data_IF_598627308366
#
_entry.id   IF_598627308366
#
_cell.length_a   1.000
_cell.length_b   1.000
_cell.length_c   1.000
_cell.angle_alpha   90.00
_cell.angle_beta   90.00
_cell.angle_gamma   90.00
#
_symmetry.space_group_name_H-M   'P 1'
#
loop_
_entity.id
_entity.type
_entity.pdbx_description
1 polymer ?
#
# COMPACT_ATOMS: atom_id res chain seq x y z
N UNK A 1 24.16 7.16 -18.09
CA UNK A 1 23.09 6.58 -18.20
C UNK A 1 22.49 5.79 -19.24
N UNK A 2 22.40 6.26 -20.66
CA UNK A 2 22.16 4.93 -21.58
C UNK A 2 23.11 3.77 -22.03
N UNK A 3 24.43 4.13 -22.02
CA UNK A 3 25.37 3.60 -21.71
C UNK A 3 25.70 2.49 -21.07
N UNK A 4 25.23 2.73 -19.50
CA UNK A 4 25.33 2.13 -18.47
C UNK A 4 23.63 0.88 -18.43
N UNK A 5 23.02 1.64 -18.92
CA UNK A 5 21.75 0.47 -19.26
C UNK A 5 21.92 -0.20 -20.06
N UNK A 6 22.80 -0.29 -21.15
CA UNK A 6 23.21 -1.37 -22.35
C UNK A 6 23.69 -2.22 -21.70
N UNK A 7 24.98 -1.58 -21.36
CA UNK A 7 26.24 -2.59 -20.85
C UNK A 7 25.26 -3.54 -20.13
N UNK A 8 24.83 -2.85 -19.24
CA UNK A 8 24.21 -3.62 -17.78
C UNK A 8 22.81 -4.93 -18.25
N UNK A 9 22.28 -4.40 -19.26
CA UNK A 9 21.13 -5.44 -20.28
C UNK A 9 22.22 -6.47 -21.01
N UNK A 10 23.21 -6.51 -21.47
CA UNK A 10 24.00 -7.14 -22.04
C UNK A 10 24.43 -7.82 -20.75
N UNK A 11 25.52 -7.44 -20.03
CA UNK A 11 25.55 -8.18 -18.83
C UNK A 11 24.65 -9.23 -18.22
N UNK A 12 23.42 -8.82 -18.02
CA UNK A 12 22.53 -9.89 -17.67
C UNK A 12 22.06 -10.63 -18.69
N UNK A 13 21.93 -10.55 -20.16
CA UNK A 13 21.31 -11.64 -21.49
C UNK A 13 22.46 -12.87 -21.32
N UNK A 14 23.56 -12.08 -20.86
CA UNK A 14 25.01 -13.12 -21.21
C UNK A 14 25.04 -13.88 -19.47
N UNK A 15 24.30 -13.47 -18.40
CA UNK A 15 24.02 -13.63 -17.40
C UNK A 15 22.87 -15.31 -17.65
N UNK A 16 22.09 -15.08 -18.37
CA UNK A 16 20.93 -15.77 -18.51
C UNK A 16 21.29 -16.64 -19.38
N UNK A 17 22.29 -17.01 -20.77
CA UNK A 17 22.63 -17.86 -21.78
C UNK A 17 23.91 -19.16 -20.85
N UNK A 18 24.41 -18.63 -19.53
CA UNK A 18 25.21 -19.55 -19.39
C UNK A 18 24.29 -20.33 -17.73
N UNK A 19 23.81 -21.59 -18.28
CA UNK A 19 23.23 -22.28 -17.50
C UNK A 19 23.97 -22.94 -16.02
N UNK A 20 24.87 -22.25 -15.70
CA UNK A 20 25.74 -22.19 -14.15
C UNK A 20 25.68 -20.64 -13.89
N UNK A 21 25.29 -19.85 -14.75
CA UNK A 21 24.98 -18.41 -13.56
C UNK A 21 23.87 -18.37 -12.26
N UNK A 22 24.17 -17.52 -11.32
CA UNK A 22 22.94 -17.71 -10.19
C UNK A 22 22.83 -16.49 -11.24
N UNK A 23 21.95 -16.33 -11.49
CA UNK A 23 20.23 -15.19 -12.21
C UNK A 23 20.07 -14.77 -10.82
N UNK A 24 19.61 -13.37 -10.54
CA UNK A 24 19.12 -12.91 -9.33
C UNK A 24 17.76 -12.66 -9.92
N UNK A 25 16.76 -12.90 -8.59
CA UNK A 25 15.57 -13.20 -8.59
C UNK A 25 14.78 -12.34 -9.52
N UNK A 26 14.97 -11.33 -10.38
CA UNK A 26 14.04 -10.57 -10.85
C UNK A 26 14.79 -10.34 -12.47
N UNK A 27 15.91 -10.70 -12.75
CA UNK A 27 16.83 -10.56 -13.60
C UNK A 27 16.14 -11.31 -14.98
N UNK A 28 15.90 -10.29 -15.99
CA UNK A 28 15.21 -11.42 -16.80
C UNK A 28 13.68 -10.91 -17.21
N UNK A 29 13.58 -10.04 -16.29
CA UNK A 29 11.56 -10.13 -16.14
C UNK A 29 11.64 -8.62 -16.47
N UNK A 30 10.53 -8.32 -17.97
CA UNK A 30 10.35 -7.57 -18.57
C UNK A 30 10.14 -6.33 -17.34
N UNK A 31 10.32 -4.96 -17.94
CA UNK A 31 10.02 -3.49 -16.65
C UNK A 31 9.44 -2.85 -17.69
N UNK A 32 8.02 -2.80 -17.05
CA UNK A 32 6.94 -1.69 -17.37
C UNK A 32 7.67 -0.42 -16.59
N UNK A 33 7.82 1.38 -17.32
CA UNK A 33 8.03 1.83 -17.01
C UNK A 33 6.77 2.74 -16.76
N UNK A 34 6.52 3.15 -15.62
CA UNK A 34 5.20 4.42 -15.17
C UNK A 34 5.35 5.11 -16.34
N UNK A 35 4.11 5.49 -17.11
CA UNK A 35 4.22 6.54 -18.19
C UNK A 35 3.20 7.81 -17.61
N UNK A 36 2.84 9.04 -18.12
CA UNK A 36 2.21 9.84 -17.66
C UNK A 36 1.24 9.27 -19.01
N UNK A 37 -0.20 9.68 -18.67
CA UNK A 37 -1.40 9.23 -19.48
C UNK A 37 -1.99 10.58 -19.81
N UNK A 38 -2.07 11.42 -21.15
CA UNK A 38 -2.35 12.67 -21.47
C UNK A 38 -4.03 12.54 -20.65
N UNK A 39 -4.18 13.78 -20.71
CA UNK A 39 -5.82 14.64 -20.78
C UNK A 39 -6.14 15.11 -21.44
N UNK A 40 -7.01 15.42 -22.02
CA UNK A 40 -7.40 16.47 -22.93
C UNK A 40 -6.95 17.97 -22.66
N UNK A 41 -6.46 18.99 -23.21
CA UNK A 41 -6.28 20.33 -23.05
C UNK A 41 -5.40 20.18 -21.59
N UNK A 42 -4.60 19.55 -21.51
CA UNK A 42 -3.22 19.60 -20.36
C UNK A 42 -2.47 19.30 -21.35
N UNK A 43 -1.06 20.18 -20.43
CA UNK A 43 0.24 20.01 -21.12
C UNK A 43 0.68 18.54 -20.37
N UNK A 44 2.01 18.00 -21.16
CA UNK A 44 2.27 16.57 -20.62
C UNK A 44 3.53 17.39 -20.19
N UNK A 45 3.63 17.32 -18.95
CA UNK A 45 5.05 18.02 -17.94
C UNK A 45 5.54 16.76 -17.39
N UNK A 46 5.36 15.31 -17.46
CA UNK A 46 6.20 14.37 -16.59
C UNK A 46 5.88 13.42 -17.67
N UNK A 47 6.88 12.19 -17.47
CA UNK A 47 6.83 10.91 -18.46
C UNK A 47 7.69 11.50 -20.12
N UNK A 48 7.47 10.83 -21.27
CA UNK A 48 8.24 10.88 -22.41
C UNK A 48 8.32 12.12 -22.59
N UNK A 49 10.14 12.12 -22.26
CA UNK A 49 10.38 13.63 -22.97
C UNK A 49 10.59 13.81 -23.69
N UNK A 50 9.95 13.24 -25.25
CA UNK A 50 9.64 13.55 -26.77
C UNK A 50 8.11 14.34 -26.51
N UNK A 51 7.25 13.92 -25.69
CA UNK A 51 6.08 14.69 -25.77
C UNK A 51 5.89 16.28 -24.51
N UNK A 52 6.95 15.79 -23.71
CA UNK A 52 7.31 17.02 -22.78
C UNK A 52 7.03 18.48 -23.14
N UNK A 53 5.67 19.28 -22.69
CA UNK A 53 5.48 20.58 -23.22
C UNK A 53 4.33 20.28 -24.37
N UNK A 54 3.94 19.49 -25.00
CA UNK A 54 3.07 19.60 -25.95
C UNK A 54 1.71 19.80 -24.42
N UNK A 55 0.70 20.06 -25.69
CA UNK A 55 -0.82 20.17 -25.52
C UNK A 55 -1.67 18.39 -25.78
N UNK A 56 -1.99 18.00 -24.55
CA UNK A 56 -2.75 16.74 -25.05
C UNK A 56 -4.04 17.21 -26.06
N UNK A 57 -4.20 16.58 -27.16
CA UNK A 57 -5.39 16.30 -28.03
C UNK A 57 -6.57 15.97 -27.59
N UNK A 58 -6.37 14.76 -26.55
CA UNK A 58 -7.73 14.09 -26.64
C UNK A 58 -6.69 13.37 -24.98
N UNK A 59 -7.92 12.74 -24.54
CA UNK A 59 -7.81 11.99 -23.30
C UNK A 59 -7.12 10.76 -23.44
N UNK A 60 -6.12 10.12 -22.44
CA UNK A 60 -6.41 8.60 -22.44
C UNK A 60 -7.29 7.97 -22.45
N UNK A 61 -7.82 6.54 -22.92
CA UNK A 61 -8.84 6.10 -22.36
C UNK A 61 -8.73 5.79 -21.13
N UNK A 62 -7.43 5.47 -20.52
CA UNK A 62 -7.58 5.30 -19.20
C UNK A 62 -7.48 5.75 -17.83
N UNK A 63 -7.27 7.49 -18.83
CA UNK A 63 -8.24 8.10 -17.92
C UNK A 63 -9.15 8.37 -17.38
N UNK A 64 -10.57 8.28 -18.74
CA UNK A 64 -11.67 8.01 -18.17
C UNK A 64 -12.32 6.42 -17.49
N UNK A 65 -11.46 5.32 -17.74
CA UNK A 65 -11.54 4.39 -16.87
C UNK A 65 -11.31 4.70 -15.62
N UNK A 66 -10.20 5.25 -15.10
CA UNK A 66 -9.42 5.51 -13.68
C UNK A 66 -9.27 6.92 -13.41
N UNK A 67 -10.51 7.67 -13.00
CA UNK A 67 -10.51 9.21 -13.03
C UNK A 67 -9.97 10.05 -11.66
N UNK A 68 -9.87 9.29 -10.98
CA UNK A 68 -8.75 9.19 -9.93
C UNK A 68 -8.27 7.90 -9.06
N UNK A 69 -7.01 7.41 -9.60
CA UNK A 69 -6.33 6.24 -9.35
C UNK A 69 -5.91 6.35 -8.00
N UNK A 70 -5.89 7.39 -7.16
CA UNK A 70 -4.53 7.67 -6.13
C UNK A 70 -3.30 7.84 -5.95
N UNK A 71 -2.56 8.60 -5.35
CA UNK A 71 -1.32 8.67 -5.30
C UNK A 71 -0.30 8.44 -3.89
N UNK A 72 0.81 8.50 -4.44
CA UNK A 72 2.03 8.92 -5.61
C UNK A 72 1.75 7.72 -6.68
N UNK A 73 1.50 6.27 -6.33
CA UNK A 73 1.49 5.03 -7.03
C UNK A 73 0.67 4.68 -7.99
N UNK A 74 -0.04 5.71 -8.58
CA UNK A 74 -1.58 5.60 -9.00
C UNK A 74 -1.36 4.99 -10.46
N UNK A 75 -0.21 5.40 -11.50
CA UNK A 75 -0.28 4.34 -12.70
C UNK A 75 0.24 3.15 -12.39
N UNK A 76 1.01 2.72 -11.01
CA UNK A 76 1.22 1.31 -11.16
C UNK A 76 -0.06 0.92 -10.58
N UNK A 77 -0.70 1.50 -10.22
CA UNK A 77 -2.28 1.04 -9.65
C UNK A 77 -2.99 0.83 -11.00
N UNK A 78 -2.91 1.89 -11.64
CA UNK A 78 -3.89 1.91 -13.15
C UNK A 78 -3.40 0.40 -13.95
N UNK A 79 -1.45 0.31 -13.88
CA UNK A 79 -0.83 -0.78 -15.25
C UNK A 79 -1.58 -2.17 -14.74
N UNK A 80 -1.60 -1.84 -13.17
CA UNK A 80 -2.36 -3.63 -12.83
C UNK A 80 -3.24 -3.72 -12.90
N UNK A 81 -4.38 -2.63 -12.76
CA UNK A 81 -6.21 -3.20 -12.85
C UNK A 81 -6.41 -2.73 -14.40
N UNK A 82 -5.54 -2.19 -15.24
CA UNK A 82 -5.63 -2.65 -16.80
C UNK A 82 -5.03 -3.86 -17.45
N UNK A 83 -4.37 -4.38 -16.76
CA UNK A 83 -4.04 -6.07 -17.64
C UNK A 83 -2.26 -5.21 -17.53
N UNK A 84 -1.88 -4.12 -17.95
CA UNK A 84 -0.19 -4.22 -18.74
C UNK A 84 0.63 -4.78 -17.70
N UNK A 85 0.56 -4.55 -16.15
CA UNK A 85 0.99 -5.82 -15.38
C UNK A 85 0.47 -6.80 -14.59
N UNK A 86 1.86 -7.76 -14.64
CA UNK A 86 1.27 -8.80 -13.42
C UNK A 86 1.71 -8.51 -11.67
N UNK A 87 2.28 -7.70 -11.89
CA UNK A 87 3.49 -7.64 -10.34
C UNK A 87 3.37 -5.53 -10.37
N UNK A 88 3.42 -4.94 -9.75
CA UNK A 88 4.08 -3.59 -9.35
C UNK A 88 4.46 -3.17 -8.18
N UNK A 89 5.21 -2.43 -8.16
CA UNK A 89 5.93 -1.68 -6.34
C UNK A 89 5.30 -0.55 -6.53
N UNK A 90 5.31 0.48 -6.20
CA UNK A 90 5.27 1.68 -5.42
C UNK A 90 5.72 1.82 -3.79
N UNK A 91 6.05 3.51 -3.52
CA UNK A 91 6.22 3.94 -2.45
C UNK A 91 5.32 4.09 -1.15
N UNK A 92 5.60 4.56 -0.06
CA UNK A 92 4.62 4.54 0.62
C UNK A 92 5.22 5.20 2.14
N UNK A 93 4.69 6.86 2.06
CA UNK A 93 4.66 7.36 3.33
C UNK A 93 3.87 7.69 3.65
N UNK A 94 2.59 8.21 3.15
CA UNK A 94 1.65 8.67 4.07
C UNK A 94 0.46 7.73 3.28
N UNK A 95 0.32 6.61 2.65
CA UNK A 95 -0.51 5.31 1.91
C UNK A 95 -0.08 5.11 0.44
N UNK A 96 1.07 5.89 -0.50
CA UNK A 96 0.95 6.09 -1.52
C UNK A 96 1.36 4.51 -2.33
N UNK A 97 0.81 3.72 -1.24
CA UNK A 97 0.95 2.22 -1.93
C UNK A 97 -0.49 1.99 -1.88
N UNK A 98 -1.12 2.14 -0.68
CA UNK A 98 -2.37 1.48 -0.16
C UNK A 98 -3.76 2.27 -0.94
N UNK A 99 -3.71 3.30 -1.22
CA UNK A 99 -4.28 4.38 -1.50
C UNK A 99 -4.44 3.90 -3.16
N UNK A 100 -3.71 4.42 -3.81
CA UNK A 100 -3.45 3.89 -5.15
C UNK A 100 -4.44 2.20 -5.51
N UNK A 101 -3.77 1.35 -4.58
CA UNK A 101 -3.83 0.07 -4.61
C UNK A 101 -5.92 -0.08 -4.17
N UNK A 102 -6.74 0.60 -2.85
CA UNK A 102 -7.44 0.58 -2.80
C UNK A 102 -8.54 1.27 -3.98
N UNK A 103 -7.80 2.13 -4.49
CA UNK A 103 -8.60 3.25 -5.46
C UNK A 103 -8.99 2.42 -6.71
N UNK A 104 -7.70 1.03 -7.05
CA UNK A 104 -7.68 0.46 -8.30
C UNK A 104 -8.50 -1.09 -8.27
N UNK A 105 -8.79 -1.43 -6.84
CA UNK A 105 -9.51 -2.48 -6.31
C UNK A 105 -7.57 -3.73 -6.14
N UNK A 106 -6.96 -3.33 -5.79
CA UNK A 106 -5.62 -3.89 -5.89
C UNK A 106 -5.36 -4.66 -4.20
N UNK A 107 -4.88 -5.66 -3.99
CA UNK A 107 -3.95 -5.31 -3.26
C UNK A 107 -2.91 -4.50 -2.71
N UNK A 108 -2.81 -4.02 -2.06
CA UNK A 108 -1.02 -3.17 -1.89
C UNK A 108 -0.64 -3.57 0.01
N UNK A 109 0.57 -3.65 0.09
CA UNK A 109 1.44 -3.55 0.91
C UNK A 109 2.56 -3.06 1.62
N UNK A 110 2.22 -1.94 2.28
CA UNK A 110 3.58 -1.43 3.01
C UNK A 110 4.13 -2.26 3.84
N UNK A 111 5.41 -2.58 3.73
CA UNK A 111 6.30 -3.36 4.66
C UNK A 111 6.55 -2.17 6.00
N UNK A 112 6.86 -3.06 6.58
CA UNK A 112 7.53 -2.17 7.93
C UNK A 112 8.58 -1.22 7.45
N UNK A 113 9.09 -0.09 7.58
CA UNK A 113 10.55 0.10 7.58
C UNK A 113 11.77 -0.51 7.40
N UNK A 114 12.73 -0.30 6.55
CA UNK A 114 14.16 -1.23 6.83
C UNK A 114 13.96 -2.38 6.26
N UNK A 115 12.56 -3.04 6.10
CA UNK A 115 12.17 -4.37 5.40
C UNK A 115 12.61 -4.38 3.81
N UNK A 116 12.43 -3.39 3.34
CA UNK A 116 12.89 -3.20 1.50
C UNK A 116 14.17 -2.51 1.68
N UNK A 117 14.81 -2.41 1.18
CA UNK A 117 15.91 -1.25 0.90
C UNK A 117 15.59 -0.17 0.26
N UNK A 118 15.60 0.67 0.69
CA UNK A 118 15.25 2.04 0.11
C UNK A 118 15.99 2.93 -0.91
N UNK A 119 15.87 3.51 -1.48
CA UNK A 119 17.29 4.61 -2.34
C UNK A 119 17.09 6.19 -1.61
N UNK A 120 18.38 6.53 -1.76
CA UNK A 120 18.49 7.67 -0.78
C UNK A 120 17.79 8.73 -1.80
N UNK A 121 17.24 9.69 -0.60
CA UNK A 121 17.32 10.11 0.85
C UNK A 121 16.12 9.41 1.42
N UNK A 122 15.45 8.75 1.01
CA UNK A 122 14.18 8.23 1.25
C UNK A 122 14.31 6.73 2.05
N UNK A 123 15.43 6.23 2.01
CA UNK A 123 16.15 5.03 3.32
C UNK A 123 16.35 5.58 4.28
N UNK A 124 16.52 6.69 4.88
CA UNK A 124 16.72 7.88 5.79
C UNK A 124 15.43 7.91 6.60
N UNK A 125 14.23 8.23 5.67
CA UNK A 125 12.87 8.04 6.29
C UNK A 125 12.02 6.98 6.65
N UNK A 126 11.96 7.15 8.22
CA UNK A 126 11.40 5.81 8.40
C UNK A 126 9.81 5.73 8.36
N UNK A 127 9.31 6.61 7.99
CA UNK A 127 7.89 6.68 7.06
C UNK A 127 7.45 6.11 5.73
N UNK A 128 8.76 6.43 4.79
CA UNK A 128 8.93 5.65 3.69
C UNK A 128 9.18 4.11 3.47
N UNK A 129 8.10 3.35 2.46
CA UNK A 129 8.97 2.00 2.41
C UNK A 129 8.25 1.47 1.39
N UNK A 130 9.24 1.03 0.32
CA UNK A 130 8.91 0.38 -0.62
C UNK A 130 8.02 -1.09 -0.39
N UNK A 131 7.10 -1.14 -1.50
CA UNK A 131 6.61 -2.47 -0.95
C UNK A 131 5.86 -2.83 -2.27
N UNK A 132 5.04 -4.02 -2.32
CA UNK A 132 4.41 -4.43 -3.07
C UNK A 132 3.04 -4.04 -3.46
N UNK A 133 2.52 -4.31 -4.72
CA UNK A 133 1.18 -4.44 -5.68
C UNK A 133 0.82 -5.36 -6.03
N UNK A 134 -0.38 -6.30 -5.86
CA UNK A 134 -0.78 -7.40 -6.58
C UNK A 134 -1.98 -7.36 -6.61
N UNK A 135 -3.05 -8.37 -7.36
CA UNK A 135 -4.53 -8.84 -7.63
C UNK A 135 -4.78 -9.33 -6.41
N UNK A 136 -3.83 -10.01 -5.75
CA UNK A 136 -4.35 -10.90 -4.88
C UNK A 136 -3.19 -10.82 -3.57
N UNK A 137 -4.09 -11.36 -2.71
CA UNK A 137 -2.42 -11.18 -1.00
C UNK A 137 -1.63 -12.25 -1.61
N UNK A 138 -1.74 -13.24 -2.10
CA UNK A 138 -0.58 -14.49 -3.01
C UNK A 138 0.37 -13.54 -3.73
N UNK A 139 -0.06 -12.64 -4.73
CA UNK A 139 0.61 -11.94 -5.77
C UNK A 139 1.59 -10.61 -4.36
N UNK A 140 0.58 -10.22 -3.62
CA UNK A 140 1.67 -9.13 -2.73
C UNK A 140 2.66 -9.92 -2.38
N UNK A 141 2.16 -10.95 -1.20
CA UNK A 141 3.37 -12.31 -0.85
C UNK A 141 4.27 -12.51 -1.34
N UNK A 142 4.09 -13.22 -2.58
CA UNK A 142 5.21 -13.51 -3.69
C UNK A 142 6.17 -12.36 -3.99
N UNK A 143 5.59 -11.12 -4.34
CA UNK A 143 6.58 -10.23 -4.79
C UNK A 143 7.29 -9.72 -3.28
N UNK A 144 6.98 -9.74 -2.19
CA UNK A 144 7.24 -9.27 -1.10
C UNK A 144 8.19 -10.23 -0.23
N UNK A 145 8.05 -11.32 -0.84
CA UNK A 145 9.10 -12.24 -0.50
C UNK A 145 10.70 -12.11 -1.18
N UNK A 146 9.89 -11.58 -2.69
CA UNK A 146 11.73 -11.12 -3.96
C UNK A 146 12.51 -9.73 -3.49
N UNK A 147 11.75 -8.50 -3.07
CA UNK A 147 12.23 -7.37 -2.42
C UNK A 147 13.04 -7.58 -1.33
N UNK A 148 13.29 -7.97 0.00
CA UNK A 148 13.82 -7.71 1.32
C UNK A 148 15.12 -8.11 1.28
N UNK A 149 15.54 -7.27 1.93
CA UNK A 149 17.06 -8.32 2.35
C UNK A 149 17.81 -6.82 3.14
N UNK A 150 19.27 -7.28 3.95
CA UNK A 150 20.63 -6.61 3.70
C UNK A 150 20.79 -5.96 2.65
N UNK A 151 20.74 -4.87 2.63
CA UNK A 151 22.03 -3.66 1.51
C UNK A 151 22.54 -3.43 1.64
N UNK A 152 23.68 -3.25 0.98
CA UNK A 152 25.09 -2.40 1.71
C UNK A 152 24.85 -1.08 1.24
N UNK A 153 23.76 -0.23 0.20
CA UNK A 153 23.76 0.94 0.84
C UNK A 153 22.42 1.23 1.17
N UNK A 154 21.82 0.72 1.99
CA UNK A 154 20.86 0.90 2.89
C UNK A 154 21.34 0.21 4.96
N UNK A 155 21.95 0.85 5.46
CA UNK A 155 22.09 1.00 6.47
C UNK A 155 21.09 0.69 7.43
N UNK A 156 19.86 1.14 7.27
CA UNK A 156 18.82 0.64 7.68
C UNK A 156 18.03 -0.59 7.24
N UNK A 157 18.41 -0.89 6.27
CA UNK A 157 18.09 -2.94 6.36
C UNK A 157 17.96 -3.52 7.10
N UNK A 158 17.18 -4.48 7.41
CA UNK A 158 16.43 -5.06 8.71
C UNK A 158 17.60 -6.46 8.04
N UNK A 159 17.89 -7.04 9.36
CA UNK A 159 18.86 -8.05 9.14
C UNK A 159 18.11 -9.22 10.35
N UNK A 160 17.87 -10.74 9.89
CA UNK A 160 18.18 -11.35 8.38
C UNK A 160 16.96 -10.93 7.51
N UNK A 161 17.06 -11.38 6.20
CA UNK A 161 16.08 -11.64 5.74
C UNK A 161 14.91 -12.47 6.22
N UNK A 162 13.63 -11.65 6.12
CA UNK A 162 12.29 -12.41 6.35
C UNK A 162 11.61 -12.51 5.20
N UNK A 163 11.49 -13.83 5.25
CA UNK A 163 10.39 -14.68 4.48
C UNK A 163 8.80 -14.35 5.05
N UNK A 164 8.24 -13.27 4.51
CA UNK A 164 6.22 -13.97 4.70
C UNK A 164 5.49 -15.67 3.61
N UNK A 165 5.25 -16.20 4.86
CA UNK A 165 4.25 -16.83 4.56
C UNK A 165 2.73 -16.63 3.74
N UNK A 166 2.34 -17.15 3.10
CA UNK A 166 0.97 -17.17 2.31
C UNK A 166 0.07 -17.46 3.11
N UNK A 167 -0.80 -16.21 4.30
CA UNK A 167 -1.45 -16.66 5.35
C UNK A 167 -2.84 -17.33 4.85
N UNK A 168 -2.98 -18.70 5.26
CA UNK A 168 -4.22 -19.32 5.00
C UNK A 168 -5.35 -18.74 5.94
N UNK A 169 -6.72 -18.54 5.36
CA UNK A 169 -7.67 -17.58 6.39
C UNK A 169 -8.27 -18.15 7.47
N UNK A 170 -7.64 -19.64 7.82
CA UNK A 170 -8.34 -19.78 9.40
C UNK A 170 -7.29 -18.96 10.16
N UNK A 171 -6.00 -18.76 9.84
CA UNK A 171 -4.92 -18.30 10.13
C UNK A 171 -5.28 -16.81 11.35
N UNK A 172 -6.24 -15.97 10.47
CA UNK A 172 -7.52 -15.38 11.34
C UNK A 172 -7.87 -15.67 12.45
N UNK A 173 -8.41 -16.52 12.43
CA UNK A 173 -9.51 -17.09 13.89
C UNK A 173 -8.63 -16.90 14.91
N UNK A 174 -9.49 -16.08 16.19
CA UNK A 174 -9.15 -16.22 17.66
C UNK A 174 -8.28 -14.83 17.39
N UNK A 175 -7.72 -13.58 16.39
CA UNK A 175 -7.19 -12.97 16.49
C UNK A 175 -7.78 -11.93 17.08
N UNK A 176 -7.20 -10.85 17.85
CA UNK A 176 -7.82 -9.77 18.43
C UNK A 176 -7.85 -8.43 17.74
N UNK A 177 -8.77 -8.12 16.85
CA UNK A 177 -8.69 -6.87 16.11
C UNK A 177 -9.60 -5.96 16.43
N UNK A 178 -8.81 -4.93 16.47
CA UNK A 178 -9.54 -3.29 16.55
C UNK A 178 -9.94 -3.12 15.20
N UNK A 179 -10.97 -2.38 15.43
CA UNK A 179 -11.42 -1.49 13.92
C UNK A 179 -11.80 -0.12 14.65
N UNK A 180 -11.01 0.81 13.54
CA UNK A 180 -11.13 1.93 13.61
C UNK A 180 -11.42 2.39 12.24
N UNK A 181 -12.86 3.25 12.32
CA UNK A 181 -13.56 3.75 11.28
C UNK A 181 -13.09 4.62 10.85
N UNK A 182 -12.57 5.63 11.24
CA UNK A 182 -12.66 7.54 11.22
C UNK A 182 -11.03 7.50 11.79
N UNK A 183 -10.35 7.20 12.60
CA UNK A 183 -9.35 7.23 13.23
C UNK A 183 -9.63 8.52 13.78
N UNK A 184 -10.68 8.83 14.65
CA UNK A 184 -10.98 9.84 15.68
C UNK A 184 -11.62 10.88 15.05
N UNK A 185 -11.12 11.53 13.81
CA UNK A 185 -11.28 13.32 12.79
C UNK A 185 -11.57 12.98 11.66
N UNK A 186 -11.77 11.91 10.46
CA UNK A 186 -11.67 12.24 9.18
C UNK A 186 -13.38 11.59 8.98
N UNK A 187 -13.89 12.69 8.10
CA UNK A 187 -14.69 12.23 7.34
C UNK A 187 -14.49 10.86 6.29
N UNK A 188 -15.71 9.78 6.45
CA UNK A 188 -15.36 9.00 5.77
C UNK A 188 -16.85 8.51 4.90
N UNK A 189 -16.55 8.27 4.12
CA UNK A 189 -17.84 7.95 3.57
C UNK A 189 -18.54 6.88 3.15
N UNK A 190 -20.12 7.14 3.93
CA UNK A 190 -20.65 6.22 4.27
C UNK A 190 -20.49 4.37 3.44
N UNK A 191 -20.53 4.57 2.78
CA UNK A 191 -20.39 3.16 1.93
C UNK A 191 -19.31 2.43 2.48
N UNK A 192 -17.66 3.66 2.50
CA UNK A 192 -16.41 3.15 2.83
C UNK A 192 -16.32 2.31 4.22
N UNK A 193 -17.12 3.30 5.04
CA UNK A 193 -17.71 2.88 6.54
C UNK A 193 -18.57 1.67 6.83
N UNK A 194 -19.52 1.67 5.73
CA UNK A 194 -20.18 0.23 5.73
C UNK A 194 -19.47 -1.55 4.97
N UNK A 195 -18.80 -0.49 4.38
CA UNK A 195 -17.96 -1.93 4.12
C UNK A 195 -16.63 -2.17 4.75
N UNK A 196 -16.06 -1.41 5.29
CA UNK A 196 -15.19 -1.80 6.92
C UNK A 196 -15.56 -2.25 7.59
N UNK A 197 -16.66 -2.03 8.47
CA UNK A 197 -17.60 -2.41 9.43
C UNK A 197 -17.86 -3.82 8.36
N UNK A 198 -18.59 -3.90 7.06
CA UNK A 198 -18.96 -5.52 6.90
C UNK A 198 -17.67 -6.60 6.79
N UNK A 199 -16.18 -5.86 6.62
CA UNK A 199 -15.66 -6.61 6.84
C UNK A 199 -14.55 -7.18 8.56
N UNK A 200 -14.74 -6.26 9.41
CA UNK A 200 -15.05 -6.18 10.62
C UNK A 200 -16.08 -7.20 11.11
N UNK A 201 -16.92 -7.39 10.64
CA UNK A 201 -18.23 -8.08 10.63
C UNK A 201 -17.89 -9.49 10.54
N UNK A 202 -17.26 -9.93 9.12
CA UNK A 202 -16.97 -11.06 8.65
C UNK A 202 -15.90 -11.80 10.35
N UNK A 203 -15.06 -10.93 10.79
CA UNK A 203 -13.79 -11.78 11.91
C UNK A 203 -14.59 -11.52 12.82
N UNK A 204 -15.62 -10.77 13.66
CA UNK A 204 -16.54 -10.79 14.91
C UNK A 204 -17.41 -11.79 15.22
N UNK A 205 -18.31 -11.71 13.72
CA UNK A 205 -19.51 -12.74 13.95
C UNK A 205 -19.21 -14.27 13.78
N UNK A 206 -18.05 -14.63 13.86
CA UNK A 206 -17.00 -15.76 13.62
C UNK A 206 -16.85 -15.65 15.34
N UNK A 207 -15.84 -15.15 15.72
CA UNK A 207 -15.43 -15.41 17.37
C UNK A 207 -16.44 -14.53 17.97
N UNK A 208 -17.01 -13.25 18.36
CA UNK A 208 -18.03 -12.68 18.84
C UNK A 208 -19.34 -13.57 18.63
N UNK A 209 -19.63 -13.11 17.79
CA UNK A 209 -21.17 -13.77 17.58
C UNK A 209 -21.72 -15.12 18.36
N UNK A 210 -20.73 -15.99 18.66
CA UNK A 210 -21.65 -17.06 19.76
C UNK A 210 -21.06 -16.46 21.54
N UNK A 211 -20.25 -15.69 21.37
CA UNK A 211 -20.37 -14.75 22.54
C UNK A 211 -21.25 -13.56 23.50
N UNK A 212 -21.79 -12.99 22.07
CA UNK A 212 -22.22 -11.80 22.09
C UNK A 212 -23.73 -12.25 21.91
N UNK A 213 -23.98 -13.33 22.13
CA UNK A 213 -25.42 -14.36 22.02
C UNK A 213 -25.71 -14.46 23.36
N UNK A 214 -24.53 -15.03 24.21
CA UNK A 214 -24.76 -15.10 25.69
C UNK A 214 -24.59 -13.97 26.45
N UNK A 215 -24.26 -12.52 25.55
CA UNK A 215 -24.32 -11.42 26.71
C UNK A 215 -25.13 -10.15 26.64
N UNK A 216 -25.89 -10.27 25.42
CA UNK A 216 -27.02 -9.66 25.06
C UNK A 216 -27.92 -9.36 26.00
N UNK A 217 -28.40 -10.43 27.05
CA UNK A 217 -28.95 -10.51 28.16
C UNK A 217 -28.53 -9.31 29.04
N UNK A 218 -28.07 -8.58 29.37
CA UNK A 218 -27.04 -7.88 30.09
C UNK A 218 -26.02 -6.50 29.97
N UNK A 219 -26.40 -5.62 29.96
CA UNK A 219 -25.97 -4.57 29.99
C UNK A 219 -25.36 -3.57 29.19
N UNK A 220 -26.09 -2.18 28.57
CA UNK A 220 -25.60 -1.13 27.56
C UNK A 220 -25.23 -0.06 27.99
N UNK A 221 -24.59 0.63 28.83
CA UNK A 221 -24.90 1.69 29.27
C UNK A 221 -23.55 2.25 29.86
N UNK A 222 -22.27 1.96 29.13
CA UNK A 222 -21.03 2.90 29.72
C UNK A 222 -20.03 3.29 28.58
N UNK A 223 -19.66 4.39 28.25
CA UNK A 223 -19.21 4.94 27.15
C UNK A 223 -18.27 6.60 27.81
N UNK A 224 -17.29 7.12 27.64
CA UNK A 224 -16.61 7.66 28.92
C UNK A 224 -16.09 9.20 27.78
N UNK A 225 -15.70 10.51 28.49
CA UNK A 225 -15.54 11.74 28.09
C UNK A 225 -13.83 11.99 27.82
N UNK A 226 -13.33 10.89 27.09
CA UNK A 226 -11.84 11.26 26.94
C UNK A 226 -12.08 11.84 25.64
N UNK A 227 -13.54 11.66 24.92
CA UNK A 227 -13.38 12.29 23.57
C UNK A 227 -13.33 13.93 23.76
N UNK A 228 -14.06 14.68 24.59
CA UNK A 228 -13.58 15.98 24.87
C UNK A 228 -12.71 16.61 24.95
N UNK A 229 -11.19 15.87 25.09
CA UNK A 229 -10.21 16.55 25.53
C UNK A 229 -8.94 16.68 24.20
N UNK A 230 -9.10 16.08 22.85
CA UNK A 230 -8.42 15.87 22.59
C UNK A 230 -8.57 17.19 21.33
N UNK A 231 -9.68 18.19 21.11
CA UNK A 231 -9.86 19.23 20.51
C UNK A 231 -9.23 20.30 20.44
N UNK A 232 -8.49 19.86 22.26
CA UNK A 232 -7.28 21.57 22.00
C UNK A 232 -5.88 21.03 21.83
N UNK A 233 -5.54 20.26 21.10
CA UNK A 233 -4.06 19.87 21.06
C UNK A 233 -3.68 20.35 19.98
N UNK A 234 -4.49 20.65 18.53
CA UNK A 234 -4.15 20.98 17.42
C UNK A 234 -3.77 21.65 16.70
N UNK A 235 -2.94 23.02 17.11
CA UNK A 235 -2.39 23.99 16.41
C UNK A 235 -0.86 24.17 16.66
N UNK A 236 -0.17 23.68 15.80
CA UNK A 236 1.32 24.68 15.67
C UNK A 236 2.40 23.49 15.15
N UNK A 237 2.92 24.07 13.82
CA UNK A 237 3.98 23.39 13.11
C UNK A 237 5.38 23.85 12.57
N UNK A 238 6.65 23.72 12.87
CA UNK A 238 7.47 23.76 12.54
C UNK A 238 8.72 22.79 12.17
N UNK A 239 9.94 23.07 11.79
CA UNK A 239 10.84 22.29 10.73
C UNK A 239 10.67 20.76 11.34
N UNK A 240 11.44 20.11 10.22
CA UNK A 240 10.75 18.98 10.09
C UNK A 240 11.67 17.49 10.98
N UNK A 241 13.00 17.94 11.77
CA UNK A 241 13.04 17.55 13.00
C UNK A 241 12.17 17.27 14.03
N UNK A 242 11.64 18.39 14.22
CA UNK A 242 10.40 18.36 15.24
C UNK A 242 8.91 18.20 14.53
N UNK A 243 9.07 17.94 13.68
CA UNK A 243 7.73 17.33 12.87
C UNK A 243 7.55 15.57 13.02
N UNK A 244 8.99 15.14 12.74
CA UNK A 244 9.02 13.76 13.31
C UNK A 244 8.95 13.35 14.52
N UNK A 245 9.70 13.81 15.63
CA UNK A 245 9.49 14.12 17.30
C UNK A 245 7.83 14.07 17.61
N UNK A 246 7.05 14.99 17.04
CA UNK A 246 5.75 15.47 17.09
C UNK A 246 4.76 14.25 17.07
N UNK A 247 5.15 13.97 15.36
CA UNK A 247 4.65 13.08 15.04
C UNK A 247 4.55 11.13 15.36
N UNK A 248 5.43 11.05 16.30
CA UNK A 248 6.02 9.37 16.66
C UNK A 248 5.70 9.79 18.46
N UNK A 249 5.25 11.16 18.84
CA UNK A 249 4.38 11.27 19.71
C UNK A 249 3.20 11.18 19.85
N UNK A 250 2.61 11.29 18.15
CA UNK A 250 1.22 11.49 18.15
C UNK A 250 1.30 10.09 17.87
N UNK A 251 1.47 8.78 17.49
CA UNK A 251 1.77 7.49 17.54
C UNK A 251 1.56 6.51 18.71
N UNK A 252 2.38 7.43 20.04
CA UNK A 252 2.84 7.09 20.87
C UNK A 252 1.66 5.92 21.68
N UNK A 253 0.53 6.96 21.64
CA UNK A 253 -0.50 6.48 22.49
C UNK A 253 -1.48 5.86 21.29
N UNK A 254 -1.55 5.70 20.14
CA UNK A 254 -1.90 4.52 19.18
C UNK A 254 -1.30 3.19 19.67
N UNK A 255 0.36 3.14 19.97
CA UNK A 255 1.47 2.29 19.93
C UNK A 255 0.84 1.15 20.78
N UNK A 256 0.88 1.78 22.46
CA UNK A 256 0.44 1.38 23.62
C UNK A 256 -1.21 0.59 23.81
N UNK A 257 -2.00 1.26 22.97
CA UNK A 257 -3.55 0.86 22.72
C UNK A 257 -3.23 -0.86 21.85
N UNK A 258 -2.29 -0.64 20.83
CA UNK A 258 -2.44 -1.44 19.55
C UNK A 258 -1.84 -3.08 20.51
N UNK A 259 -0.72 -2.72 21.59
CA UNK A 259 0.15 -3.81 22.04
C UNK A 259 -1.25 -5.19 22.50
N UNK A 260 -2.58 -4.34 22.84
CA UNK A 260 -3.59 -5.22 23.34
C UNK A 260 -4.25 -6.14 22.21
N UNK A 261 -4.13 -5.82 20.84
CA UNK A 261 -4.60 -5.93 19.83
C UNK A 261 -3.11 -6.73 18.36
N UNK A 262 -4.25 -7.72 17.51
CA UNK A 262 -3.16 -8.65 16.66
C UNK A 262 -3.00 -7.46 15.63
N UNK A 263 -4.31 -7.42 14.69
CA UNK A 263 -4.59 -5.95 14.16
C UNK A 263 -5.69 -5.00 14.06
N UNK A 264 -4.84 -4.16 13.45
CA UNK A 264 -5.66 -3.05 13.21
C UNK A 264 -6.81 -3.15 11.74
N UNK A 265 -7.80 -2.69 11.70
CA UNK A 265 -8.46 -2.30 10.78
C UNK A 265 -9.23 -1.09 10.55
N UNK A 266 -8.82 -1.09 9.77
CA UNK A 266 -9.29 0.86 9.38
C UNK A 266 -9.28 1.10 7.77
N UNK A 267 -10.27 2.10 7.44
CA UNK A 267 -10.39 2.52 5.93
C UNK A 267 -8.75 3.17 5.65
N UNK A 268 -8.14 2.74 4.55
CA UNK A 268 -6.73 3.14 3.91
C UNK A 268 -7.60 4.64 3.26
N UNK A 269 -7.82 4.49 2.49
CA UNK A 269 -9.04 6.33 2.09
C UNK A 269 -10.11 6.40 2.37
N UNK A 270 -10.27 7.90 2.65
CA UNK A 270 -11.92 8.15 3.66
C UNK A 270 -13.21 7.95 2.47
N UNK A 271 -12.49 8.44 0.89
CA UNK A 271 -13.41 8.07 0.04
C UNK A 271 -13.69 6.73 -0.80
N UNK A 272 -14.47 6.35 -1.27
CA UNK A 272 -14.97 5.60 -2.61
C UNK A 272 -13.42 4.94 -3.67
N UNK A 273 -13.40 3.87 -3.43
CA UNK A 273 -12.24 3.90 -4.70
C UNK A 273 -13.24 2.86 -5.94
N UNK A 274 -12.29 2.57 -6.94
CA UNK A 274 -13.52 1.78 -8.11
C UNK A 274 -13.66 0.27 -7.65
N UNK A 275 -13.87 -0.59 -8.16
CA UNK A 275 -14.28 -1.45 -7.88
C UNK A 275 -13.84 -2.25 -9.15
N UNK A 276 -12.32 -3.17 -8.63
CA UNK A 276 -11.50 -4.12 -9.61
C UNK A 276 -12.68 -5.18 -10.42
N UNK A 277 -12.50 -5.28 -11.54
CA UNK A 277 -13.15 -6.00 -12.45
C UNK A 277 -12.75 -7.96 -11.30
N UNK A 278 -13.82 -8.11 -11.20
CA UNK A 278 -13.77 -9.47 -10.59
C UNK A 278 -12.82 -10.87 -11.35
N UNK A 279 -12.40 -11.23 -11.03
CA UNK A 279 -11.10 -12.57 -11.85
C UNK A 279 -12.11 -13.54 -12.16
N UNK A 280 -13.19 -12.83 -12.83
CA UNK A 280 -14.05 -14.73 -13.36
C UNK A 280 -13.28 -15.22 -14.12
N UNK A 281 -13.80 -16.62 -14.53
CA UNK A 281 -13.18 -17.82 -14.87
C UNK A 281 -13.41 -17.57 -16.49
N UNK A 282 -12.70 -16.58 -17.25
CA UNK A 282 -12.86 -16.48 -18.51
C UNK A 282 -11.43 -15.93 -18.65
N UNK A 283 -10.24 -16.04 -18.90
CA UNK A 283 -9.24 -16.32 -20.48
C UNK A 283 -8.88 -17.36 -20.32
N UNK A 284 -8.96 -18.37 -21.52
CA UNK A 284 -8.22 -19.43 -22.33
C UNK A 284 -8.22 -18.52 -23.20
#
# INVERSE_FOLDING_TARGET
>A
MRYEAYAAAHDAEAGFSDPAARIRPLEGTPLLFKEEQPIARRIIEEGSLLEQGAMAIASHPLVERFPAPGGSSGGAGVAMASGETIRATGSDIGGSIRIPASFCGLDGFKPPFGRVPGMAPFNSDTYCADGPMGRSVADVTLLQNVLPGPHHTDLASIRPRYELAIPAAAAAVGMRVALCVNLGDFDVDPAVEANARATAWAHFGAIMGPFISEIVGANSEMLMPYTLNVSERAAQSGQHARGLAAEAASYEPLGKLLEGYDALLCPSPTAQGMAAEPVGPTHR
#
